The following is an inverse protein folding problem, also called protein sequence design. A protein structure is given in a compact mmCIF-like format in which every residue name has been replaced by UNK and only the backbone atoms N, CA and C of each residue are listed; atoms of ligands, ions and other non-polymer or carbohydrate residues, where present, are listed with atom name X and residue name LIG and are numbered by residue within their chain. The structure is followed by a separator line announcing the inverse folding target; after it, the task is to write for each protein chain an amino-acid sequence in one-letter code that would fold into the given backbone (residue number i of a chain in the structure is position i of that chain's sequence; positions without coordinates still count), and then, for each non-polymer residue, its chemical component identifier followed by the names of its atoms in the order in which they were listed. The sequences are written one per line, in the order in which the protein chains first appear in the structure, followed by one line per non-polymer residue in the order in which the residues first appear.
data_IF_688317831517
#
_entry.id   IF_688317831517
#
_cell.length_a   1.000
_cell.length_b   1.000
_cell.length_c   1.000
_cell.angle_alpha   90.00
_cell.angle_beta   90.00
_cell.angle_gamma   90.00
#
_symmetry.space_group_name_H-M   'P 1'
#
loop_
_entity.id
_entity.type
_entity.pdbx_description
1 polymer ?
#
# COMPACT_ATOMS: atom_id res chain seq x y z
N UNK A 1 0.61 -32.70 30.39
CA UNK A 1 0.45 -33.85 29.56
C UNK A 1 -0.40 -33.64 27.72
N UNK A 2 -0.18 -32.07 26.96
CA UNK A 2 -0.53 -31.90 25.66
C UNK A 2 -0.73 -32.55 25.04
N UNK A 3 -1.97 -32.94 23.98
CA UNK A 3 -2.03 -33.72 22.77
C UNK A 3 -0.90 -33.01 21.88
N UNK A 4 -0.85 -33.82 20.50
CA UNK A 4 0.15 -33.10 19.38
C UNK A 4 -0.37 -31.62 19.04
N UNK A 5 0.61 -30.74 18.69
CA UNK A 5 0.11 -29.20 18.54
C UNK A 5 -0.33 -29.52 17.29
N UNK A 6 -1.77 -28.77 17.10
CA UNK A 6 -2.02 -28.54 15.91
C UNK A 6 -1.40 -28.02 14.83
N UNK A 7 -1.07 -28.29 13.74
CA UNK A 7 -0.27 -27.54 12.28
C UNK A 7 -1.21 -27.18 11.25
N UNK A 8 -2.30 -27.40 11.40
CA UNK A 8 -3.64 -27.69 10.59
C UNK A 8 -4.17 -25.97 9.93
N UNK A 9 -3.67 -24.75 8.84
CA UNK A 9 -4.77 -23.79 8.81
C UNK A 9 -6.30 -23.94 9.12
N UNK A 10 -6.51 -22.67 9.79
CA UNK A 10 -7.63 -22.51 9.70
C UNK A 10 -8.59 -22.35 8.25
N UNK A 11 -10.58 -22.81 8.56
CA UNK A 11 -10.58 -23.33 7.19
C UNK A 11 -11.91 -22.38 7.07
N UNK A 12 -12.30 -21.36 5.86
CA UNK A 12 -13.46 -20.85 5.84
C UNK A 12 -14.44 -21.63 5.34
N UNK A 13 -15.52 -21.88 6.24
CA UNK A 13 -16.96 -22.84 6.57
C UNK A 13 -18.11 -22.10 5.70
N UNK A 14 -18.04 -21.30 5.99
CA UNK A 14 -19.44 -20.30 4.98
C UNK A 14 -18.95 -18.75 4.55
N UNK A 15 -19.65 -18.34 3.98
CA UNK A 15 -19.38 -16.60 4.40
C UNK A 15 -21.12 -16.19 3.64
N UNK A 16 -21.29 -14.89 4.13
CA UNK A 16 -22.46 -14.39 3.83
C UNK A 16 -21.95 -12.49 3.59
N UNK A 17 -22.55 -11.94 2.35
CA UNK A 17 -22.66 -13.05 1.14
C UNK A 17 -21.45 -13.94 0.62
N UNK A 18 -22.03 -15.00 -0.73
CA UNK A 18 -20.69 -16.05 -0.84
C UNK A 18 -20.08 -15.30 -1.55
N UNK A 19 -18.90 -15.64 -1.15
CA UNK A 19 -17.38 -15.60 -1.90
C UNK A 19 -17.86 -15.68 -3.98
N UNK A 20 -17.49 -14.68 -4.70
CA UNK A 20 -17.84 -13.65 -6.14
C UNK A 20 -19.33 -14.08 -6.17
N UNK A 21 -19.81 -13.50 -5.18
CA UNK A 21 -21.64 -12.73 -5.11
C UNK A 21 -21.35 -11.44 -6.23
N UNK A 22 -21.99 -12.05 -7.33
CA UNK A 22 -22.87 -10.48 -8.50
C UNK A 22 -23.63 -10.04 -7.36
N UNK A 23 -24.27 -8.96 -8.19
CA UNK A 23 -25.26 -7.55 -7.99
C UNK A 23 -24.83 -7.17 -6.00
N UNK A 24 -23.84 -7.30 -5.72
CA UNK A 24 -23.53 -7.17 -4.13
C UNK A 24 -23.92 -5.51 -3.60
N UNK A 25 -24.81 -5.54 -2.85
CA UNK A 25 -25.59 -4.35 -2.15
C UNK A 25 -25.38 -4.27 -0.66
N UNK A 26 -24.94 -5.50 -0.18
CA UNK A 26 -24.80 -5.45 1.37
C UNK A 26 -24.01 -4.69 1.75
N UNK A 27 -24.33 -3.81 3.48
CA UNK A 27 -23.22 -3.06 3.90
C UNK A 27 -22.15 -3.95 4.94
N UNK A 28 -22.67 -5.27 4.58
CA UNK A 28 -21.78 -5.95 5.96
C UNK A 28 -21.66 -7.33 4.83
N UNK A 29 -20.00 -7.87 5.19
CA UNK A 29 -19.67 -9.38 4.45
C UNK A 29 -19.11 -9.93 6.08
N UNK A 30 -19.96 -11.33 6.26
CA UNK A 30 -19.61 -12.02 7.49
C UNK A 30 -18.65 -13.07 7.23
N UNK A 31 -17.65 -13.19 7.23
CA UNK A 31 -17.13 -15.20 7.29
C UNK A 31 -16.87 -15.81 8.28
N UNK A 32 -17.03 -17.24 8.36
CA UNK A 32 -16.82 -17.89 9.47
C UNK A 32 -15.91 -18.86 9.36
N UNK A 33 -15.34 -18.99 9.94
CA UNK A 33 -14.18 -20.27 10.18
C UNK A 33 -14.41 -21.56 10.91
N UNK A 34 -13.46 -22.84 10.69
CA UNK A 34 -13.59 -23.92 11.49
C UNK A 34 -12.94 -23.69 13.18
N UNK A 35 -12.03 -22.75 13.09
CA UNK A 35 -11.78 -22.80 14.99
C UNK A 35 -11.76 -21.13 15.15
N UNK A 36 -11.54 -20.60 16.45
CA UNK A 36 -10.93 -19.46 16.30
C UNK A 36 -9.91 -18.10 16.07
N UNK A 37 -10.21 -17.37 15.55
CA UNK A 37 -9.01 -16.70 15.02
C UNK A 37 -8.43 -15.06 15.91
N UNK A 38 -7.30 -15.21 15.81
CA UNK A 38 -6.68 -14.40 16.17
C UNK A 38 -7.13 -12.62 15.52
N UNK A 39 -7.21 -11.07 16.50
CA UNK A 39 -8.14 -10.64 15.85
C UNK A 39 -7.04 -9.75 15.08
N UNK A 40 -7.23 -9.15 14.25
CA UNK A 40 -6.36 -7.72 13.51
C UNK A 40 -6.11 -6.71 14.08
N UNK A 41 -4.70 -6.93 13.93
CA UNK A 41 -4.46 -5.55 15.40
C UNK A 41 -3.94 -3.81 14.40
N UNK A 42 -4.06 -4.34 13.26
CA UNK A 42 -3.70 -3.23 12.54
C UNK A 42 -4.50 -3.21 11.01
N UNK A 43 -5.78 -3.38 10.74
CA UNK A 43 -6.42 -3.49 9.35
C UNK A 43 -6.35 -3.31 8.77
N UNK A 44 -6.03 -2.14 8.44
CA UNK A 44 -6.21 -0.48 7.49
C UNK A 44 -4.13 -0.69 6.69
N UNK A 45 -3.41 -1.56 7.93
CA UNK A 45 -2.32 -1.93 7.12
C UNK A 45 -1.98 -3.68 6.78
N UNK A 46 -2.71 -4.42 7.01
CA UNK A 46 -2.86 -5.74 6.99
C UNK A 46 -3.68 -6.50 6.08
N UNK A 47 -4.74 -5.47 5.51
CA UNK A 47 -6.29 -5.98 4.62
C UNK A 47 -5.81 -5.10 3.55
N UNK A 48 -5.67 -5.61 1.99
CA UNK A 48 -5.58 -4.75 0.62
C UNK A 48 -6.77 -4.90 0.10
N UNK A 49 -7.84 -3.96 -0.35
CA UNK A 49 -9.11 -3.44 -0.85
C UNK A 49 -8.55 -3.23 -2.56
N UNK A 50 -9.28 -4.15 -3.05
CA UNK A 50 -8.81 -3.25 -4.80
C UNK A 50 -10.26 -3.58 -5.10
N UNK A 51 -10.73 -2.60 -5.72
CA UNK A 51 -10.61 -0.98 -5.84
C UNK A 51 -10.58 -0.49 -4.16
N UNK A 52 -9.29 0.46 -3.94
CA UNK A 52 -9.68 1.34 -2.44
C UNK A 52 -10.92 1.31 -2.25
N UNK A 53 -11.43 1.43 -1.50
CA UNK A 53 -12.90 1.98 -0.36
C UNK A 53 -12.26 3.14 0.59
N UNK A 54 -12.67 4.16 0.10
CA UNK A 54 -12.83 5.48 1.64
C UNK A 54 -14.41 5.88 1.68
N UNK A 55 -14.74 5.85 3.17
CA UNK A 55 -13.79 5.53 4.51
C UNK A 55 -13.60 4.15 4.66
N UNK A 56 -12.15 3.87 5.01
CA UNK A 56 -11.70 2.75 5.21
C UNK A 56 -12.80 1.54 5.90
N UNK A 57 -13.28 0.24 5.61
CA UNK A 57 -14.43 0.03 6.37
C UNK A 57 -13.96 -0.84 7.57
N UNK A 58 -14.99 -0.87 8.24
CA UNK A 58 -14.23 -1.67 10.14
C UNK A 58 -14.71 -3.05 9.46
N UNK A 59 -13.51 -3.61 9.82
CA UNK A 59 -12.97 -5.39 9.97
C UNK A 59 -12.71 -5.23 11.52
N UNK A 60 -13.33 -6.78 11.85
CA UNK A 60 -13.12 -6.97 13.40
C UNK A 60 -13.40 -8.90 12.97
N UNK A 61 -12.54 -9.04 13.86
CA UNK A 61 -12.78 -11.01 14.15
C UNK A 61 -12.61 -11.01 15.97
N UNK A 62 -14.27 -11.86 15.97
CA UNK A 62 -14.64 -11.98 17.01
C UNK A 62 -14.75 -13.68 17.11
N UNK A 63 -14.27 -14.51 18.22
CA UNK A 63 -14.22 -15.61 18.13
C UNK A 63 -13.46 -16.42 16.51
N UNK A 64 -14.38 -16.93 16.13
CA UNK A 64 -14.57 -17.25 14.65
C UNK A 64 -15.56 -16.79 13.27
N UNK A 65 -15.45 -15.69 13.64
CA UNK A 65 -16.49 -14.92 12.76
C UNK A 65 -15.42 -13.63 12.32
N UNK A 66 -14.99 -12.97 11.01
CA UNK A 66 -14.58 -11.93 10.72
C UNK A 66 -16.27 -11.51 9.70
N UNK A 67 -15.61 -10.25 9.92
CA UNK A 67 -17.07 -9.39 9.80
C UNK A 67 -16.38 -7.81 9.14
N UNK A 68 -16.98 -7.61 7.83
CA UNK A 68 -16.28 -6.69 7.48
C UNK A 68 -17.47 -5.52 7.08
N UNK A 69 -17.48 -4.25 7.30
CA UNK A 69 -18.89 -3.44 7.43
C UNK A 69 -18.36 -2.29 6.38
N UNK A 70 -19.16 -1.68 5.19
CA UNK A 70 -19.05 -0.91 4.57
C UNK A 70 -19.93 0.59 5.56
N UNK A 71 -19.14 1.43 5.61
CA UNK A 71 -19.51 2.96 5.76
C UNK A 71 -20.20 3.67 4.66
N UNK A 72 -19.67 3.60 3.53
CA UNK A 72 -20.11 4.67 2.20
C UNK A 72 -20.87 3.38 1.21
N UNK A 73 -21.61 4.13 0.13
CA UNK A 73 -21.89 3.15 -0.73
C UNK A 73 -20.52 2.90 -1.58
N UNK A 74 -20.66 1.58 -2.47
CA UNK A 74 -19.74 1.37 -3.40
C UNK A 74 -19.66 1.52 -4.42
N UNK A 75 -18.89 1.73 -5.47
CA UNK A 75 -18.44 2.47 -6.78
C UNK A 75 -19.43 0.82 -7.61
N UNK A 76 -20.46 1.58 -7.99
CA UNK A 76 -21.19 0.48 -9.40
C UNK A 76 -20.79 -0.21 -10.37
N UNK A 77 -21.42 -1.30 -10.53
CA UNK A 77 -20.46 -1.80 -11.67
C UNK A 77 -18.71 -2.31 -11.26
N UNK A 78 -18.54 -2.31 -10.41
CA UNK A 78 -16.99 -2.37 -9.94
C UNK A 78 -16.81 -3.89 -9.21
N UNK A 79 -15.95 -4.75 -9.58
CA UNK A 79 -15.35 -6.03 -8.80
C UNK A 79 -14.58 -5.59 -7.97
N UNK A 80 -14.82 -6.06 -6.49
CA UNK A 80 -13.78 -6.00 -5.53
C UNK A 80 -13.46 -7.15 -5.31
N UNK A 81 -11.86 -6.75 -4.80
CA UNK A 81 -11.11 -8.19 -3.95
C UNK A 81 -10.53 -7.20 -2.70
N UNK A 82 -11.13 -8.35 -1.62
CA UNK A 82 -9.94 -8.09 -0.26
C UNK A 82 -8.92 -9.26 -0.05
N UNK A 83 -8.01 -8.83 0.16
CA UNK A 83 -6.79 -9.94 0.44
C UNK A 83 -6.62 -9.70 1.52
N UNK A 84 -6.42 -11.09 2.18
CA UNK A 84 -5.45 -10.95 3.82
C UNK A 84 -4.04 -10.89 3.90
N UNK A 85 -3.20 -11.75 2.45
CA UNK A 85 -1.85 -11.95 2.95
C UNK A 85 -2.30 -13.38 4.37
N UNK A 86 -1.02 -13.11 4.85
CA UNK A 86 -0.84 -14.08 5.92
C UNK A 86 -1.02 -13.80 7.23
N UNK A 87 -2.41 -12.59 6.91
CA UNK A 87 -2.76 -12.04 8.35
C UNK A 87 -4.23 -12.53 9.22
N UNK A 88 -4.87 -13.52 8.76
CA UNK A 88 -5.56 -14.21 9.31
C UNK A 88 -5.23 -15.77 9.86
N UNK A 89 -5.16 -16.10 11.45
CA UNK A 89 -4.70 -16.91 11.77
C UNK A 89 -5.02 -17.49 13.26
N UNK A 90 -5.07 -18.90 13.45
CA UNK A 90 -5.68 -19.40 14.68
C UNK A 90 -4.98 -18.80 15.97
N UNK A 91 -6.42 -18.89 16.72
CA UNK A 91 -5.95 -18.36 18.10
C UNK A 91 -4.61 -18.87 19.00
N UNK A 92 -5.07 -20.20 18.57
CA UNK A 92 -4.16 -20.73 19.60
C UNK A 92 -2.42 -21.51 19.46
N UNK A 93 -2.19 -21.84 17.67
CA UNK A 93 -1.07 -22.18 17.39
C UNK A 93 -0.39 -20.65 16.39
N UNK A 94 -1.32 -20.40 15.83
CA UNK A 94 -0.93 -19.29 15.00
C UNK A 94 -0.79 -20.17 13.45
N UNK A 95 -1.08 -20.96 13.21
CA UNK A 95 -1.58 -21.62 11.90
C UNK A 95 -1.56 -20.56 10.91
N UNK A 96 -1.39 -20.49 9.85
CA UNK A 96 -1.72 -19.34 9.07
C UNK A 96 -2.43 -19.68 8.04
N UNK A 97 -3.79 -19.16 7.55
CA UNK A 97 -4.61 -19.49 6.26
C UNK A 97 -4.08 -18.10 5.20
N UNK A 98 -3.31 -18.88 4.39
CA UNK A 98 -2.36 -17.96 3.22
C UNK A 98 -3.00 -17.57 2.34
N UNK A 99 -3.00 -16.00 1.78
CA UNK A 99 -2.94 -15.94 0.61
C UNK A 99 -4.63 -16.12 0.40
N UNK A 100 -5.66 -15.51 1.34
CA UNK A 100 -7.11 -15.38 1.29
C UNK A 100 -7.39 -14.51 0.89
N UNK A 101 -7.89 -14.94 -0.29
CA UNK A 101 -8.75 -13.35 -1.03
C UNK A 101 -10.45 -13.63 -1.12
N UNK A 102 -10.96 -12.44 -0.73
CA UNK A 102 -12.80 -12.75 -0.63
C UNK A 102 -12.83 -11.27 -2.08
N UNK A 103 -13.48 -12.21 -2.95
CA UNK A 103 -14.31 -11.26 -4.24
C UNK A 103 -15.46 -11.15 -4.38
N UNK A 104 -16.14 -10.17 -4.54
CA UNK A 104 -16.89 -9.56 -5.32
C UNK A 104 -17.54 -8.93 -5.98
N UNK A 105 -18.95 -8.28 -6.63
CA UNK A 105 -18.87 -7.27 -7.35
C UNK A 105 -20.45 -7.27 -7.32
N UNK A 106 -20.50 -5.21 -7.25
CA UNK A 106 -21.43 -4.22 -7.64
C UNK A 106 -22.29 -4.33 -8.66
N UNK A 107 -22.10 -5.23 -9.40
CA UNK A 107 -22.59 -5.41 -11.37
C UNK A 107 -22.74 -6.50 -11.20
N UNK A 108 -22.79 -6.65 -12.54
CA UNK A 108 -23.83 -8.31 -12.94
C UNK A 108 -22.82 -9.26 -13.34
N UNK A 109 -21.20 -8.52 -13.61
CA UNK A 109 -20.24 -9.45 -13.67
C UNK A 109 -18.98 -9.19 -13.16
N UNK A 110 -17.56 -10.07 -13.20
CA UNK A 110 -16.70 -10.29 -12.18
C UNK A 110 -15.73 -9.60 -13.73
N UNK A 111 -15.05 -8.75 -12.99
CA UNK A 111 -13.72 -8.33 -14.11
C UNK A 111 -12.73 -9.49 -14.04
N UNK A 112 -11.83 -9.68 -15.21
CA UNK A 112 -10.99 -10.73 -15.26
C UNK A 112 -9.50 -10.35 -16.05
N UNK A 113 -9.70 -9.31 -16.47
CA UNK A 113 -8.27 -8.51 -16.58
C UNK A 113 -7.35 -8.92 -15.32
N UNK A 114 -6.22 -9.10 -15.91
CA UNK A 114 -4.71 -9.44 -15.48
C UNK A 114 -3.60 -8.69 -15.70
N UNK A 115 -2.89 -7.81 -14.88
CA UNK A 115 -1.52 -7.34 -15.11
C UNK A 115 -0.58 -7.75 -14.05
N UNK A 116 0.24 -8.60 -14.91
CA UNK A 116 1.43 -9.62 -13.81
C UNK A 116 2.92 -8.82 -14.50
N UNK A 117 3.66 -9.15 -13.74
CA UNK A 117 5.06 -8.74 -13.82
C UNK A 117 6.06 -9.46 -13.31
N UNK A 118 7.65 -8.32 -12.81
CA UNK A 118 8.21 -7.89 -11.85
C UNK A 118 8.68 -7.22 -11.78
N UNK A 119 8.85 -6.66 -10.61
CA UNK A 119 9.79 -5.34 -10.25
C UNK A 119 11.59 -6.18 -9.77
N UNK A 120 11.92 -5.17 -10.41
CA UNK A 120 13.78 -5.73 -9.97
C UNK A 120 14.14 -4.24 -9.30
N UNK A 121 15.81 -4.50 -8.58
CA UNK A 121 15.48 -3.75 -8.07
C UNK A 121 17.34 -4.00 -8.31
N UNK A 122 18.36 -2.61 -8.13
CA UNK A 122 20.10 -2.45 -7.90
C UNK A 122 20.07 -3.38 -6.82
N UNK A 123 19.27 -3.33 -5.72
CA UNK A 123 19.71 -3.52 -4.36
C UNK A 123 19.72 -5.39 -4.16
N UNK A 124 20.29 -6.24 -3.22
CA UNK A 124 20.26 -7.16 -3.28
C UNK A 124 18.90 -8.28 -3.35
N UNK A 125 17.66 -7.78 -2.84
CA UNK A 125 16.65 -8.50 -2.29
C UNK A 125 15.67 -6.87 -2.80
N UNK A 126 14.35 -7.54 -2.81
CA UNK A 126 13.48 -6.51 -3.04
C UNK A 126 12.72 -6.35 -1.53
N UNK A 127 12.57 -5.08 -1.22
CA UNK A 127 12.38 -4.78 0.00
C UNK A 127 11.14 -5.03 0.53
N UNK A 128 10.12 -5.67 1.92
CA UNK A 128 9.62 -6.75 2.09
C UNK A 128 8.17 -5.79 2.09
N UNK A 129 7.91 -4.53 2.01
CA UNK A 129 6.87 -3.23 1.92
C UNK A 129 6.48 -2.79 0.51
N UNK A 130 7.07 -3.57 -0.59
CA UNK A 130 7.09 -3.17 -2.26
C UNK A 130 5.27 -3.76 -2.39
N UNK A 131 5.10 -2.47 -3.38
CA UNK A 131 3.47 -2.86 -3.71
C UNK A 131 3.70 -2.19 -4.96
N UNK A 132 3.08 -2.71 -6.04
CA UNK A 132 2.35 -2.58 -7.00
C UNK A 132 1.04 -1.60 -7.44
N UNK A 133 0.94 -0.36 -7.63
CA UNK A 133 0.13 0.54 -7.77
C UNK A 133 -0.47 1.10 -9.03
N UNK A 134 -2.09 1.00 -9.22
CA UNK A 134 -2.77 1.48 -10.24
C UNK A 134 -3.17 2.45 -9.67
N UNK A 135 -3.51 3.70 -10.87
CA UNK A 135 -4.02 5.00 -10.52
C UNK A 135 -4.64 5.18 -11.80
N UNK A 136 -5.95 5.38 -11.61
CA UNK A 136 -7.02 6.15 -12.85
C UNK A 136 -6.53 7.67 -13.53
N UNK A 137 -6.16 7.93 -12.44
CA UNK A 137 -5.60 9.33 -12.71
C UNK A 137 -4.80 9.59 -14.05
N UNK A 138 -4.32 10.57 -14.40
CA UNK A 138 -3.66 10.59 -15.58
C UNK A 138 -2.46 11.96 -14.57
N UNK A 139 -2.44 12.09 -14.31
CA UNK A 139 -1.41 13.07 -13.84
C UNK A 139 -0.40 12.41 -13.11
N UNK A 140 0.80 12.76 -13.31
CA UNK A 140 2.50 12.16 -12.75
C UNK A 140 2.20 12.22 -11.60
N UNK A 141 1.95 13.01 -10.72
CA UNK A 141 2.14 13.12 -9.28
C UNK A 141 1.10 12.41 -8.75
N UNK A 142 0.39 11.27 -8.58
CA UNK A 142 -1.04 10.93 -8.34
C UNK A 142 -0.24 10.30 -6.89
N UNK A 143 0.66 9.54 -7.17
CA UNK A 143 1.00 8.67 -6.30
C UNK A 143 1.45 9.24 -4.76
N UNK A 144 1.67 10.56 -4.96
CA UNK A 144 2.00 11.54 -3.50
C UNK A 144 0.83 11.79 -2.99
N UNK A 145 -0.04 12.39 -4.00
CA UNK A 145 -1.73 12.71 -3.19
C UNK A 145 -2.77 11.90 -2.96
N UNK A 146 -2.87 11.01 -4.08
CA UNK A 146 -4.11 9.34 -3.82
C UNK A 146 -3.75 8.21 -3.40
N UNK A 147 -4.31 7.66 -2.64
CA UNK A 147 -4.51 6.25 -2.89
C UNK A 147 -4.58 5.40 -4.41
N UNK A 148 -3.44 4.56 -4.08
CA UNK A 148 -4.23 3.79 -5.48
C UNK A 148 -5.41 3.28 -5.35
N UNK A 149 -5.59 2.95 -6.95
CA UNK A 149 -7.45 2.26 -7.35
C UNK A 149 -6.75 0.81 -7.32
N UNK A 150 -5.88 0.35 -7.99
CA UNK A 150 -5.37 -1.29 -7.15
C UNK A 150 -4.16 -1.24 -7.09
N UNK A 151 -4.13 -2.42 -6.16
CA UNK A 151 -2.89 -2.92 -5.23
C UNK A 151 -2.12 -3.93 -5.13
N UNK A 152 -1.29 -4.25 -5.74
CA UNK A 152 -0.74 -5.77 -5.54
C UNK A 152 0.82 -6.02 -4.90
N UNK A 153 0.58 -6.77 -3.68
CA UNK A 153 2.08 -6.81 -2.89
C UNK A 153 2.97 -7.74 -3.68
N UNK A 154 4.44 -7.34 -3.93
CA UNK A 154 5.17 -7.62 -4.64
C UNK A 154 5.59 -8.71 -3.81
N UNK A 155 6.13 -9.85 -4.44
CA UNK A 155 6.81 -11.43 -3.62
C UNK A 155 8.16 -11.24 -3.65
N UNK A 156 9.01 -11.58 -2.49
CA UNK A 156 10.27 -11.88 -2.33
C UNK A 156 11.12 -12.47 -3.66
N UNK A 157 10.77 -12.94 -4.78
CA UNK A 157 11.32 -13.67 -5.75
C UNK A 157 11.30 -11.88 -6.67
N UNK A 158 10.31 -11.05 -6.42
CA UNK A 158 10.04 -9.48 -7.47
C UNK A 158 8.88 -9.75 -8.16
N UNK A 159 7.92 -11.32 -8.00
CA UNK A 159 7.13 -11.14 -8.98
C UNK A 159 5.82 -10.61 -8.69
N UNK A 160 4.89 -9.81 -8.92
CA UNK A 160 3.44 -9.81 -8.59
C UNK A 160 2.57 -10.12 -9.94
N UNK A 161 1.25 -10.02 -9.15
CA UNK A 161 -0.19 -10.24 -9.90
C UNK A 161 -1.10 -9.23 -9.29
N UNK A 162 -1.83 -8.56 -10.46
CA UNK A 162 -3.08 -7.51 -10.12
C UNK A 162 -4.03 -8.38 -10.92
N UNK A 163 -5.28 -8.81 -10.25
CA UNK A 163 -6.50 -9.71 -11.14
C UNK A 163 -7.82 -9.35 -10.73
N UNK A 164 -8.35 -9.15 -11.46
CA UNK A 164 -9.76 -8.82 -11.21
C UNK A 164 -9.85 -7.16 -11.79
N UNK A 165 -8.98 -6.34 -13.07
CA UNK A 165 -8.94 -5.19 -13.48
C UNK A 165 -10.28 -5.17 -14.50
N UNK A 166 -10.69 -4.03 -14.52
CA UNK A 166 -11.52 -3.90 -15.27
C UNK A 166 -10.71 -2.81 -16.80
N UNK A 167 -11.50 -3.23 -17.66
CA UNK A 167 -10.63 -2.17 -18.77
C UNK A 167 -10.60 -0.78 -18.73
N UNK A 168 -9.40 -0.52 -19.03
CA UNK A 168 -9.16 1.04 -18.68
C UNK A 168 -7.61 1.46 -18.66
N UNK A 169 -7.59 2.80 -18.71
CA UNK A 169 -6.57 3.22 -18.79
C UNK A 169 -5.64 3.33 -17.67
N UNK A 170 -4.49 3.16 -17.02
CA UNK A 170 -3.84 3.41 -15.61
C UNK A 170 -2.33 3.84 -15.17
N UNK A 171 -2.38 5.08 -14.48
CA UNK A 171 -0.51 4.92 -14.62
C UNK A 171 -0.16 3.92 -13.49
N UNK A 172 0.85 2.73 -14.05
CA UNK A 172 1.33 2.31 -12.62
C UNK A 172 2.70 2.41 -12.12
N UNK A 173 3.14 2.08 -11.14
CA UNK A 173 4.35 2.72 -9.80
C UNK A 173 4.42 1.30 -9.20
N UNK A 174 5.61 0.85 -9.03
CA UNK A 174 5.90 0.45 -7.68
C UNK A 174 6.82 1.06 -6.53
N UNK A 175 6.34 0.76 -5.32
CA UNK A 175 6.98 1.52 -4.07
C UNK A 175 7.18 0.72 -3.48
N UNK A 176 8.48 1.42 -2.88
CA UNK A 176 9.05 0.29 -1.25
C UNK A 176 8.04 1.65 -0.34
N UNK A 177 7.10 1.27 0.42
CA UNK A 177 6.44 1.73 1.11
C UNK A 177 6.77 1.47 2.51
N UNK A 178 7.44 2.44 3.27
CA UNK A 178 8.46 2.43 4.69
C UNK A 178 7.64 2.52 5.98
N UNK A 179 5.84 3.31 5.88
CA UNK A 179 5.09 3.87 6.25
C UNK A 179 3.99 2.78 6.70
N UNK A 180 3.43 2.02 5.46
CA UNK A 180 2.42 1.49 5.14
C UNK A 180 1.01 2.29 4.72
N UNK A 181 1.40 2.95 4.37
CA UNK A 181 0.39 4.46 3.75
C UNK A 181 -0.05 4.35 2.54
N UNK A 182 0.69 3.76 1.09
CA UNK A 182 0.37 3.53 -0.03
C UNK A 182 0.95 5.05 -0.44
N UNK A 183 1.61 6.23 -0.06
CA UNK A 183 1.86 7.25 -0.68
C UNK A 183 3.38 7.17 -1.05
N UNK A 184 4.12 7.86 -2.01
CA UNK A 184 5.47 8.54 -2.02
C UNK A 184 5.49 9.84 -1.02
N UNK A 185 5.79 9.43 0.22
CA UNK A 185 5.92 10.83 0.76
C UNK A 185 7.62 10.83 1.80
N UNK A 186 8.18 9.72 1.80
CA UNK A 186 9.46 9.71 2.11
C UNK A 186 10.58 9.44 1.51
N UNK A 187 11.77 10.23 1.73
CA UNK A 187 13.00 10.36 0.87
C UNK A 187 13.92 8.79 0.84
N UNK A 188 13.55 8.15 1.71
CA UNK A 188 14.22 7.05 1.73
C UNK A 188 13.11 5.76 1.20
N UNK A 189 12.02 6.44 0.23
CA UNK A 189 11.47 5.28 -0.49
C UNK A 189 11.47 4.83 -1.80
N UNK A 190 11.66 3.70 -1.99
CA UNK A 190 12.24 3.01 -3.70
C UNK A 190 10.56 3.46 -4.46
N UNK A 191 10.88 4.04 -5.80
CA UNK A 191 10.10 3.56 -6.72
C UNK A 191 10.39 3.28 -7.85
N UNK A 192 9.10 2.89 -8.54
CA UNK A 192 9.43 2.74 -9.80
C UNK A 192 7.97 3.31 -10.83
N UNK A 193 8.19 3.61 -12.05
CA UNK A 193 7.18 3.96 -12.92
C UNK A 193 6.96 3.35 -14.30
N UNK A 194 5.75 3.22 -15.22
CA UNK A 194 5.91 3.01 -16.74
C UNK A 194 5.78 4.51 -16.76
N UNK A 195 6.63 4.75 -18.06
CA UNK A 195 6.60 6.11 -18.82
C UNK A 195 5.26 6.83 -19.28
N UNK A 196 4.76 5.75 -19.68
CA UNK A 196 3.20 5.74 -20.47
C UNK A 196 1.74 5.09 -19.46
N UNK A 197 0.61 5.53 -19.52
CA UNK A 197 -0.39 5.19 -19.64
C UNK A 197 -0.61 3.93 -20.18
N UNK A 198 -0.62 2.69 -19.36
CA UNK A 198 -1.06 1.41 -19.48
C UNK A 198 -2.49 1.15 -19.99
N UNK A 199 -2.79 0.97 -20.89
CA UNK A 199 -4.27 0.67 -21.35
C UNK A 199 -4.42 -0.40 -21.45
N UNK A 200 -4.78 -1.63 -20.35
CA UNK A 200 -5.77 -2.66 -19.98
C UNK A 200 -6.58 -3.13 -20.12
N UNK A 201 -6.72 -3.87 -21.88
CA UNK A 201 -7.73 -4.41 -22.32
C UNK A 201 -7.96 -5.66 -22.78
N UNK A 202 -7.03 -6.31 -22.46
CA UNK A 202 -5.89 -7.74 -22.32
C UNK A 202 -5.27 -8.09 -21.39
N UNK A 203 -5.55 -9.52 -21.12
CA UNK A 203 -3.97 -9.85 -20.24
C UNK A 203 -2.70 -8.78 -20.03
N UNK A 204 -1.83 -8.40 -19.24
CA UNK A 204 -0.53 -8.04 -19.44
C UNK A 204 0.32 -9.36 -18.49
N UNK A 205 1.23 -9.93 -19.13
CA UNK A 205 1.95 -11.27 -18.36
C UNK A 205 3.22 -10.83 -18.31
N UNK A 206 3.85 -9.49 -18.75
CA UNK A 206 5.62 -9.45 -18.66
C UNK A 206 5.32 -7.54 -18.44
N UNK A 207 4.60 -6.99 -17.41
CA UNK A 207 5.11 -6.16 -17.33
C UNK A 207 6.52 -6.00 -16.30
N UNK A 208 7.36 -5.04 -16.58
CA UNK A 208 9.01 -4.94 -15.73
C UNK A 208 8.85 -3.90 -14.85
N UNK A 209 9.20 -3.29 -14.16
CA UNK A 209 9.08 -2.33 -13.32
C UNK A 209 10.71 -1.89 -12.57
N UNK A 210 11.53 -1.35 -12.63
CA UNK A 210 12.85 -1.14 -11.87
C UNK A 210 12.73 -0.43 -10.91
N UNK A 211 12.88 -0.56 -9.90
CA UNK A 211 12.63 0.54 -8.03
C UNK A 211 14.22 0.79 -8.63
N UNK A 212 13.90 2.36 -7.78
CA UNK A 212 15.46 2.99 -8.26
C UNK A 212 15.05 3.89 -6.78
N UNK A 213 16.26 4.49 -6.13
CA UNK A 213 15.88 5.65 -4.83
C UNK A 213 16.15 6.70 -5.47
N UNK A 214 15.00 7.61 -5.50
CA UNK A 214 15.23 9.25 -6.35
C UNK A 214 16.47 9.99 -4.88
N UNK A 215 16.85 10.60 -6.13
CA UNK A 215 18.18 11.70 -5.09
C UNK A 215 17.43 12.45 -4.30
N UNK A 216 17.54 12.88 -2.80
CA UNK A 216 16.54 13.54 -2.00
C UNK A 216 17.62 15.18 -2.65
N UNK A 217 16.75 15.78 -3.78
CA UNK A 217 17.06 17.18 -3.55
C UNK A 217 16.89 18.04 -3.02
N UNK A 218 15.84 17.93 -1.43
CA UNK A 218 15.35 18.92 -0.59
C UNK A 218 16.53 19.24 0.22
N UNK A 219 17.01 20.48 0.09
CA UNK A 219 17.16 20.75 1.20
C UNK A 219 16.79 21.23 2.80
N UNK A 220 18.00 20.35 3.48
CA UNK A 220 17.27 20.35 4.82
C UNK A 220 18.59 20.44 6.00
N UNK A 221 18.13 21.10 6.85
CA UNK A 221 19.48 22.07 8.10
C UNK A 221 18.94 20.51 8.93
N UNK A 222 20.21 20.09 9.62
CA UNK A 222 19.75 19.36 10.87
C UNK A 222 19.71 20.12 12.37
N UNK A 223 18.63 20.16 12.72
CA UNK A 223 18.40 20.92 13.68
C UNK A 223 19.37 21.14 14.65
N UNK A 224 19.78 19.64 15.70
CA UNK A 224 20.45 19.26 15.91
C UNK A 224 22.09 20.00 16.28
N UNK A 225 22.36 20.63 15.30
CA UNK A 225 23.62 21.07 14.37
C UNK A 225 23.43 22.41 14.36
N UNK A 226 22.34 23.05 14.64
CA UNK A 226 22.35 24.48 15.20
C UNK A 226 22.82 24.99 15.72
N UNK A 227 24.04 25.68 16.05
CA UNK A 227 24.83 26.21 16.98
C UNK A 227 24.99 27.65 17.22
N UNK A 228 25.52 28.26 17.82
CA UNK A 228 25.47 29.52 17.51
C UNK A 228 26.76 29.73 18.88
N UNK A 229 27.55 29.96 18.49
CA UNK A 229 29.03 29.75 19.84
C UNK A 229 29.92 31.50 18.78
N UNK A 230 29.92 32.28 19.75
CA UNK A 230 31.19 33.58 19.50
C UNK A 230 30.37 34.30 18.62
N UNK A 231 29.45 34.53 18.06
CA UNK A 231 28.22 35.08 16.74
C UNK A 231 28.72 34.64 15.97
N UNK A 232 29.20 33.26 15.47
CA UNK A 232 29.18 32.46 14.57
C UNK A 232 27.99 31.11 14.56
N UNK A 233 26.97 31.42 13.13
CA UNK A 233 25.68 30.13 13.61
C UNK A 233 26.20 28.98 12.47
N UNK A 234 26.27 28.15 13.04
CA UNK A 234 27.07 26.56 12.47
C UNK A 234 25.60 26.19 11.82
N UNK A 235 25.34 25.93 10.92
CA UNK A 235 24.47 24.75 9.78
C UNK A 235 24.82 23.94 9.32
N UNK A 236 24.42 22.66 9.70
CA UNK A 236 24.97 21.21 9.30
C UNK A 236 23.04 21.02 8.19
N UNK A 237 24.02 20.56 6.74
CA UNK A 237 23.19 20.20 5.54
C UNK A 237 23.24 19.06 5.42
N UNK A 238 22.00 18.78 4.74
CA UNK A 238 22.48 17.04 4.43
C UNK A 238 22.92 16.45 3.28
N UNK A 239 23.35 17.83 2.17
CA UNK A 239 24.04 17.74 0.74
C UNK A 239 25.03 18.94 1.13
N UNK A 240 26.15 18.74 0.00
CA UNK A 240 26.89 19.73 0.14
C UNK A 240 26.14 20.94 -1.18
N UNK A 241 26.56 22.36 -0.42
CA UNK A 241 26.27 22.99 -0.64
C UNK A 241 27.41 24.34 -1.56
N UNK A 242 26.98 24.07 -3.23
CA UNK A 242 27.68 25.16 -3.99
C UNK A 242 26.96 26.57 -4.45
N UNK A 243 27.64 27.19 -3.40
CA UNK A 243 26.55 29.06 -3.54
C UNK A 243 27.86 29.64 -3.65
N UNK A 244 27.88 31.23 -4.51
CA UNK A 244 28.42 31.99 -3.96
C UNK A 244 28.28 32.94 -3.09
N UNK A 245 29.69 33.92 -2.28
CA UNK A 245 29.49 34.19 -0.99
C UNK A 245 28.20 35.17 -1.32
N UNK A 246 28.09 35.68 -2.28
CA UNK A 246 26.98 36.57 -2.82
C UNK A 246 25.39 36.04 -2.95
N UNK A 247 25.43 35.17 -2.70
CA UNK A 247 24.00 34.25 -3.08
C UNK A 247 23.54 33.67 -1.35
N UNK A 248 23.79 34.09 -0.62
CA UNK A 248 23.80 34.01 1.15
C UNK A 248 23.01 34.92 1.67
N UNK A 249 22.39 35.03 1.64
CA UNK A 249 21.72 36.40 2.61
C UNK A 249 20.76 35.16 3.66
N UNK A 250 21.08 35.79 4.93
CA UNK A 250 20.70 35.52 6.56
C UNK A 250 20.13 36.60 6.80
N UNK A 251 18.72 36.41 7.42
CA UNK A 251 18.28 37.61 8.11
C UNK A 251 17.74 36.57 9.73
N UNK A 252 17.74 37.52 10.44
CA UNK A 252 17.64 37.25 12.15
C UNK A 252 16.31 38.06 12.18
N UNK A 253 15.51 37.44 12.38
CA UNK A 253 14.39 38.26 12.99
C UNK A 253 13.98 38.13 14.46
N UNK A 254 14.31 39.34 15.12
CA UNK A 254 14.15 39.20 16.81
C UNK A 254 13.38 40.36 16.99
N UNK A 255 12.91 40.20 18.45
CA UNK A 255 11.83 40.71 18.71
C UNK A 255 11.64 42.71 18.51
N UNK A 256 12.78 43.41 18.05
CA UNK A 256 12.55 44.37 17.52
C UNK A 256 13.72 45.07 16.86
N UNK A 257 14.45 44.27 15.69
CA UNK A 257 15.37 44.62 14.94
C UNK A 257 15.87 43.44 14.19
N UNK A 258 15.66 44.15 12.80
CA UNK A 258 16.27 43.35 11.51
C UNK A 258 17.57 43.46 11.60
N UNK A 259 18.94 42.91 11.64
CA UNK A 259 20.32 42.93 11.33
C UNK A 259 20.96 42.35 10.36
N UNK A 260 21.03 42.56 9.12
CA UNK A 260 21.69 43.08 7.84
C UNK A 260 22.78 42.36 7.64
#
# INVERSE_FOLDING_TARGET
TGGKKDTTPPIVKSSYPTNAQLNFHQKQITIHFNEWMQPLTNPKAQVIISPNVEPFPKIEIIKNELSIKFKDTLQPNTTYSIYFGDNLKDNNEGNTLSNYKFLFSTGSFIDSLNVKGSVQTALDKIPDNTFVLLYKEKEDSVFTKKRPFYISKVQTDGSFSLENIKDGAYRIYALSDKNGNYYYDLPTESIAFSDSLTHVSSNIDSLNLELFLPEDTTLRIFEKDKTIKGGILHLTFNKELSFSKDELTATIIGNDAIIP
#
